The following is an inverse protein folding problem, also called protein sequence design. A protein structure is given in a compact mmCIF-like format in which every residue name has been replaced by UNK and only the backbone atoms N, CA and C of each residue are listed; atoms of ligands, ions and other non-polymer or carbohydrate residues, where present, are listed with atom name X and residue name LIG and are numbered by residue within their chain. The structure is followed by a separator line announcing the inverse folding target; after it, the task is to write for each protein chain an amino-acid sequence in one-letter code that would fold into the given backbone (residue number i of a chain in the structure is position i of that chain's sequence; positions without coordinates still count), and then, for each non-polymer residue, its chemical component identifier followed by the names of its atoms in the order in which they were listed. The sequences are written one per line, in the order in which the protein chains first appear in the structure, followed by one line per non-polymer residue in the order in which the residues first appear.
data_IF_475814234110
#
_entry.id   IF_475814234110
#
_cell.length_a   1.000
_cell.length_b   1.000
_cell.length_c   1.000
_cell.angle_alpha   90.00
_cell.angle_beta   90.00
_cell.angle_gamma   90.00
#
_symmetry.space_group_name_H-M   'P 1'
#
loop_
_entity.id
_entity.type
_entity.pdbx_description
1 polymer ?
#
# COMPACT_ATOMS: atom_id res chain seq x y z
N UNK A 1 -15.92 -9.96 12.07
CA UNK A 1 -14.88 -9.82 10.94
C UNK A 1 -13.92 -8.51 10.62
N UNK A 2 -14.19 -7.45 10.96
CA UNK A 2 -13.77 -6.29 10.67
C UNK A 2 -12.04 -6.14 11.81
N UNK A 3 -12.34 -6.69 13.09
CA UNK A 3 -11.04 -6.87 13.66
C UNK A 3 -9.69 -7.62 13.34
N UNK A 4 -10.23 -8.17 12.76
CA UNK A 4 -9.00 -9.28 11.97
C UNK A 4 -7.87 -8.54 10.60
N UNK A 5 -9.33 -7.62 9.94
CA UNK A 5 -9.21 -6.64 8.47
C UNK A 5 -7.87 -5.83 9.27
N UNK A 6 -8.40 -4.78 10.49
CA UNK A 6 -7.30 -4.10 10.82
C UNK A 6 -6.30 -4.05 11.85
N UNK A 7 -6.15 -5.36 12.23
CA UNK A 7 -5.09 -5.76 12.61
C UNK A 7 -4.19 -6.19 11.66
N UNK A 8 -4.41 -6.77 10.16
CA UNK A 8 -3.84 -7.20 9.46
C UNK A 8 -3.57 -5.93 8.78
N UNK A 9 -4.51 -4.60 8.27
CA UNK A 9 -3.87 -3.92 7.25
C UNK A 9 -2.74 -2.87 8.42
N UNK A 10 -2.98 -2.61 10.14
CA UNK A 10 -2.01 -2.75 10.56
C UNK A 10 -0.81 -2.89 10.75
N UNK A 11 -0.28 -4.23 10.42
CA UNK A 11 1.07 -4.32 10.30
C UNK A 11 1.60 -4.53 8.79
N UNK A 12 0.42 -4.10 7.60
CA UNK A 12 0.95 -4.22 6.48
C UNK A 12 1.57 -2.46 6.74
N UNK A 13 0.66 -1.44 7.19
CA UNK A 13 0.78 -0.58 7.13
C UNK A 13 2.14 -0.37 7.65
N UNK A 14 2.43 -0.50 8.95
CA UNK A 14 3.95 -0.28 9.58
C UNK A 14 5.26 -1.10 8.87
N UNK A 15 4.89 -2.29 8.44
CA UNK A 15 5.47 -2.88 7.45
C UNK A 15 6.02 -2.38 6.20
N UNK A 16 5.33 -1.51 5.51
CA UNK A 16 5.07 -1.16 4.05
C UNK A 16 5.41 0.53 4.16
N UNK A 17 5.24 1.28 5.72
CA UNK A 17 5.49 2.73 5.75
C UNK A 17 6.71 3.46 5.46
N UNK A 18 8.19 2.96 5.47
CA UNK A 18 9.17 2.95 5.09
C UNK A 18 9.07 2.77 3.23
N UNK A 19 8.36 2.27 2.73
CA UNK A 19 8.84 2.39 1.04
C UNK A 19 7.68 3.55 1.00
N UNK A 20 6.83 3.25 1.30
CA UNK A 20 5.77 4.68 1.30
C UNK A 20 6.76 6.04 1.11
N UNK A 21 7.71 6.15 2.47
CA UNK A 21 8.26 7.08 2.27
C UNK A 21 9.60 6.72 2.12
N UNK A 22 10.02 6.68 0.39
CA UNK A 22 11.46 6.47 -0.22
C UNK A 22 12.46 7.30 0.07
N UNK A 23 13.54 7.41 0.74
CA UNK A 23 14.34 8.41 0.87
C UNK A 23 15.87 7.95 1.34
N UNK A 24 17.04 8.62 0.59
CA UNK A 24 18.17 8.08 0.87
C UNK A 24 18.51 7.21 2.29
N UNK A 25 18.47 8.17 3.59
CA UNK A 25 17.89 7.64 4.90
C UNK A 25 17.66 6.06 4.79
N UNK A 26 15.86 6.31 4.30
CA UNK A 26 15.33 5.04 4.32
C UNK A 26 15.03 3.47 3.94
N UNK A 27 16.27 3.97 2.31
CA UNK A 27 17.10 2.54 2.04
C UNK A 27 18.40 2.53 2.50
N UNK A 28 19.00 3.47 3.06
CA UNK A 28 20.47 2.50 4.07
C UNK A 28 19.63 1.97 5.02
N UNK A 29 18.67 2.24 5.36
CA UNK A 29 18.15 1.37 6.56
C UNK A 29 17.45 -0.25 6.38
N UNK A 30 17.11 0.10 4.96
CA UNK A 30 16.49 -1.40 4.79
C UNK A 30 17.86 -3.02 4.24
N UNK A 31 17.28 -3.86 4.70
CA UNK A 31 17.80 -4.89 5.50
C UNK A 31 17.07 -6.20 4.78
N UNK A 32 17.73 -7.02 4.56
CA UNK A 32 17.67 -8.41 3.45
C UNK A 32 16.68 -8.90 4.25
N UNK A 33 16.43 -8.59 6.07
CA UNK A 33 14.96 -9.39 6.73
C UNK A 33 14.07 -8.79 6.62
N UNK A 34 13.89 -7.24 6.01
CA UNK A 34 12.91 -6.67 5.72
C UNK A 34 12.32 -7.22 4.45
N UNK A 35 13.21 -7.27 3.33
CA UNK A 35 13.11 -7.91 2.12
C UNK A 35 12.14 -9.16 2.28
N UNK A 36 12.92 -10.54 2.95
CA UNK A 36 12.19 -11.53 3.07
C UNK A 36 10.80 -11.20 3.68
N UNK A 37 10.53 -10.35 4.96
CA UNK A 37 9.23 -10.28 5.15
C UNK A 37 8.33 -9.63 4.46
N UNK A 38 8.51 -8.98 3.33
CA UNK A 38 7.87 -8.38 2.35
C UNK A 38 7.39 -9.33 1.36
N UNK A 39 8.61 -10.20 1.09
CA UNK A 39 8.18 -11.49 0.71
C UNK A 39 7.21 -12.70 0.78
N UNK A 40 7.07 -12.81 2.14
CA UNK A 40 6.09 -13.41 3.05
C UNK A 40 4.27 -12.73 2.54
N UNK A 41 4.56 -11.55 2.24
CA UNK A 41 3.70 -10.97 2.36
C UNK A 41 2.54 -10.48 1.15
N UNK A 42 3.41 -9.66 -0.12
CA UNK A 42 3.48 -9.75 -0.94
C UNK A 42 3.70 -10.86 -2.08
N UNK A 43 2.24 -11.45 -2.11
CA UNK A 43 2.62 -12.64 -3.20
C UNK A 43 3.20 -12.21 -4.91
N UNK A 44 4.01 -13.31 -5.09
CA UNK A 44 4.62 -13.30 -6.49
C UNK A 44 6.06 -12.85 -6.29
N UNK A 45 6.34 -12.51 -5.01
CA UNK A 45 7.77 -11.56 -4.80
C UNK A 45 8.54 -13.27 -3.74
N UNK A 46 8.95 -14.14 -4.92
CA UNK A 46 9.88 -14.95 -4.92
C UNK A 46 10.87 -15.35 -4.54
N UNK A 47 11.62 -13.96 -4.65
CA UNK A 47 13.11 -13.81 -4.35
C UNK A 47 13.11 -12.21 -3.84
N UNK A 48 13.49 -12.77 -2.33
CA UNK A 48 14.12 -11.54 -1.47
C UNK A 48 15.03 -11.06 -1.44
N UNK A 49 16.31 -11.57 -2.02
CA UNK A 49 17.89 -10.96 -2.56
C UNK A 49 17.42 -10.69 -3.45
N UNK A 50 17.14 -10.55 -4.56
CA UNK A 50 16.30 -9.65 -5.43
C UNK A 50 15.95 -8.66 -5.51
N UNK A 51 15.20 -8.29 -4.67
CA UNK A 51 14.18 -7.43 -4.34
C UNK A 51 14.78 -6.45 -3.50
N UNK A 52 16.16 -6.67 -2.51
CA UNK A 52 16.73 -6.12 -1.93
C UNK A 52 18.41 -5.58 -2.70
N UNK A 53 18.52 -6.04 -3.49
CA UNK A 53 19.38 -5.66 -4.73
C UNK A 53 18.76 -4.38 -5.92
N UNK A 54 17.52 -4.45 -6.18
CA UNK A 54 16.85 -4.03 -7.05
C UNK A 54 16.36 -2.21 -6.08
N UNK A 55 16.17 -2.54 -5.41
CA UNK A 55 15.75 -1.39 -4.43
C UNK A 55 17.47 -0.75 -3.93
N UNK A 56 18.29 -0.93 -3.68
CA UNK A 56 19.42 -1.21 -3.62
C UNK A 56 20.41 -0.48 -4.61
N UNK A 57 19.96 -0.57 -5.81
CA UNK A 57 20.20 0.14 -7.04
C UNK A 57 19.38 1.13 -7.66
N UNK A 58 18.09 1.38 -6.75
CA UNK A 58 17.31 2.57 -7.31
C UNK A 58 17.97 3.85 -6.10
N UNK A 59 18.46 3.31 -4.99
CA UNK A 59 19.50 4.68 -4.24
C UNK A 59 19.88 5.88 -5.14
N UNK A 60 20.88 5.60 -5.85
CA UNK A 60 21.44 6.68 -6.76
C UNK A 60 20.21 7.93 -7.41
N UNK A 61 19.21 6.92 -8.07
CA UNK A 61 18.38 7.52 -8.70
C UNK A 61 17.05 8.07 -7.73
N UNK A 62 17.01 8.21 -6.34
CA UNK A 62 16.16 8.56 -6.07
C UNK A 62 17.18 10.08 -5.19
N UNK A 63 18.52 9.62 -4.69
CA UNK A 63 19.33 10.52 -4.57
C UNK A 63 19.88 11.65 -5.32
N UNK A 64 19.59 11.04 -6.44
CA UNK A 64 20.04 12.55 -7.43
C UNK A 64 18.79 13.82 -7.94
N UNK A 65 17.19 12.87 -7.32
CA UNK A 65 16.31 13.66 -7.20
C UNK A 65 15.93 14.43 -5.94
N UNK A 66 16.93 15.42 -5.73
CA UNK A 66 17.19 15.65 -4.04
C UNK A 66 15.76 16.28 -3.78
N UNK A 67 14.45 16.65 -4.23
CA UNK A 67 13.31 17.41 -4.27
C UNK A 67 12.15 16.30 -5.01
N UNK A 68 12.35 15.22 -5.61
CA UNK A 68 11.03 14.12 -6.01
C UNK A 68 9.69 14.17 -5.26
N UNK A 69 8.62 14.71 -5.10
CA UNK A 69 7.32 14.75 -4.55
C UNK A 69 6.95 13.30 -4.76
N UNK A 70 6.07 12.50 -3.71
CA UNK A 70 5.64 11.40 -3.83
C UNK A 70 5.01 10.84 -4.76
N UNK A 71 4.67 11.66 -6.35
CA UNK A 71 3.97 11.62 -7.13
C UNK A 71 5.20 11.03 -8.27
N UNK A 72 6.09 11.55 -7.98
CA UNK A 72 7.45 11.76 -9.12
C UNK A 72 8.15 10.06 -8.97
N UNK A 73 8.40 9.79 -7.62
CA UNK A 73 8.97 8.61 -7.07
C UNK A 73 7.92 7.13 -7.72
N UNK A 74 6.85 7.46 -7.62
CA UNK A 74 5.53 6.47 -8.26
C UNK A 74 5.87 6.67 -10.06
N UNK A 75 5.99 7.80 -10.46
CA UNK A 75 6.36 8.72 -11.87
C UNK A 75 7.24 7.48 -12.32
N UNK A 76 8.67 7.66 -11.79
CA UNK A 76 9.83 6.80 -11.98
C UNK A 76 9.98 5.63 -11.69
N UNK A 77 9.61 5.12 -10.95
CA UNK A 77 9.25 3.72 -10.65
C UNK A 77 8.68 2.94 -11.83
N UNK A 78 7.26 3.51 -12.23
CA UNK A 78 6.83 2.99 -13.21
C UNK A 78 7.28 3.24 -14.72
N UNK A 79 7.80 3.96 -14.50
CA UNK A 79 8.67 4.36 -16.05
C UNK A 79 9.68 3.02 -16.03
N UNK A 80 10.49 2.57 -14.85
CA UNK A 80 11.59 1.83 -15.26
C UNK A 80 10.80 0.40 -14.30
N UNK A 81 10.17 0.20 -14.85
CA UNK A 81 9.49 -1.30 -13.74
C UNK A 81 9.80 -2.61 -15.04
N UNK A 82 10.32 -2.00 -16.21
CA UNK A 82 11.11 -2.86 -17.38
C UNK A 82 12.72 -3.35 -16.32
N UNK A 83 13.24 -2.67 -15.31
CA UNK A 83 14.29 -3.18 -14.45
C UNK A 83 13.81 -3.42 -13.84
N UNK A 84 13.47 -2.90 -12.85
CA UNK A 84 13.10 -2.66 -11.52
C UNK A 84 11.48 -3.59 -10.87
N UNK A 85 11.54 -4.77 -11.99
CA UNK A 85 10.09 -5.51 -11.78
C UNK A 85 9.79 -5.80 -10.50
N UNK A 86 10.63 -6.16 -9.48
CA UNK A 86 9.46 -6.36 -7.77
C UNK A 86 9.56 -4.89 -7.46
N UNK A 87 10.41 -4.13 -7.14
CA UNK A 87 10.20 -3.09 -6.81
C UNK A 87 8.71 -2.69 -7.35
N UNK A 88 8.58 -2.27 -8.48
CA UNK A 88 7.61 -2.02 -8.86
C UNK A 88 5.84 -2.92 -8.64
N UNK A 89 5.95 -4.62 -8.52
CA UNK A 89 5.39 -5.15 -7.73
C UNK A 89 5.18 -4.73 -6.72
N UNK A 90 5.99 -4.02 -5.45
CA UNK A 90 5.59 -3.95 -4.06
C UNK A 90 4.75 -2.40 -4.02
N UNK A 91 5.26 -1.54 -5.31
CA UNK A 91 4.72 -0.16 -5.26
C UNK A 91 3.52 -0.56 -6.11
N UNK A 92 2.61 -1.56 -7.08
CA UNK A 92 1.35 -1.72 -7.27
C UNK A 92 0.84 -2.31 -5.96
N UNK A 93 1.21 -3.05 -4.99
CA UNK A 93 0.99 -3.81 -4.01
C UNK A 93 0.36 -2.89 -2.72
N UNK A 94 1.03 -1.61 -3.22
CA UNK A 94 1.21 -0.29 -2.01
C UNK A 94 -0.04 0.28 -2.34
N UNK A 95 -0.17 0.26 -3.70
CA UNK A 95 -1.02 1.58 -4.10
C UNK A 95 -3.08 0.68 -4.42
N UNK A 96 -2.90 -0.79 -4.00
CA UNK A 96 -3.63 -1.57 -4.74
C UNK A 96 -4.38 -1.83 -3.37
N UNK A 97 -3.71 -1.92 -1.97
CA UNK A 97 -4.23 -1.79 -0.79
C UNK A 97 -5.05 -0.57 -0.97
N UNK A 98 -6.02 -0.37 0.14
CA UNK A 98 -7.05 0.49 0.09
C UNK A 98 -6.49 2.22 1.09
N UNK A 99 -5.78 2.51 0.59
CA UNK A 99 -5.01 4.05 0.59
C UNK A 99 -5.62 4.57 1.78
N UNK A 100 -7.31 4.51 1.55
CA UNK A 100 -8.57 5.12 2.28
C UNK A 100 -9.14 4.65 2.82
N UNK A 101 -9.67 4.07 3.91
CA UNK A 101 -10.76 3.49 4.32
C UNK A 101 -12.32 5.43 4.19
N UNK A 102 -11.77 6.06 3.72
CA UNK A 102 -12.27 7.36 3.89
C UNK A 102 -13.40 7.41 2.51
N UNK A 103 -12.62 7.00 1.42
CA UNK A 103 -13.59 6.19 0.60
C UNK A 103 -15.05 5.29 0.84
N UNK A 104 -14.70 4.04 1.54
CA UNK A 104 -15.47 3.54 2.34
C UNK A 104 -16.16 3.77 2.84
N UNK A 105 -16.21 4.48 4.06
CA UNK A 105 -16.63 5.75 4.93
C UNK A 105 -17.92 6.31 4.65
N UNK A 106 -17.32 7.14 3.51
CA UNK A 106 -18.24 8.05 2.97
C UNK A 106 -18.91 7.44 1.97
N UNK A 107 -19.34 6.13 1.41
CA UNK A 107 -19.70 5.27 0.79
C UNK A 107 -20.72 4.00 1.98
N UNK A 108 -20.33 4.03 2.39
CA UNK A 108 -21.10 3.31 3.47
C UNK A 108 -21.87 4.25 4.69
N UNK A 109 -21.70 5.60 4.87
CA UNK A 109 -22.30 6.63 4.69
C UNK A 109 -23.66 6.88 4.50
N UNK A 110 -23.25 7.12 3.31
CA UNK A 110 -24.31 6.83 2.27
C UNK A 110 -25.24 5.29 1.90
N UNK A 111 -24.74 4.62 2.00
CA UNK A 111 -25.51 3.03 2.30
C UNK A 111 -26.70 3.30 3.55
N UNK A 112 -26.09 3.77 4.71
CA UNK A 112 -26.36 3.72 6.10
C UNK A 112 -27.79 4.72 5.83
N UNK A 113 -27.62 5.72 5.33
CA UNK A 113 -28.60 6.93 4.92
C UNK A 113 -29.82 5.69 4.00
N UNK A 114 -29.60 5.29 3.38
CA UNK A 114 -30.30 4.57 2.23
C UNK A 114 -31.08 3.48 3.13
N UNK A 115 -30.54 3.18 3.88
CA UNK A 115 -31.21 1.91 4.72
C UNK A 115 -32.29 2.18 5.95
N UNK A 116 -31.83 3.53 6.79
CA UNK A 116 -32.36 3.80 7.59
C UNK A 116 -33.68 4.92 7.06
N UNK A 117 -34.01 5.81 5.54
CA UNK A 117 -34.63 5.97 5.28
C UNK A 117 -35.99 4.23 4.54
N UNK A 118 -35.24 3.45 4.10
CA UNK A 118 -35.93 2.05 3.75
C UNK A 118 -36.58 1.59 5.34
N UNK A 119 -36.28 1.35 6.36
CA UNK A 119 -36.76 1.13 7.67
C UNK A 119 -37.69 1.76 7.97
N UNK A 120 -37.41 3.66 8.10
CA UNK A 120 -38.67 4.05 8.15
C UNK A 120 -39.80 4.05 7.36
N UNK A 121 -39.81 3.79 5.91
CA UNK A 121 -40.89 4.38 5.26
C UNK A 121 -41.48 2.96 4.63
N UNK A 122 -40.75 1.70 5.31
CA UNK A 122 -41.32 0.32 5.36
C UNK A 122 -42.60 0.27 6.14
N UNK A 123 -44.15 -0.01 5.72
CA UNK A 123 -45.22 -0.09 6.30
C UNK A 123 -44.67 -1.14 7.59
N UNK A 124 -45.52 -0.68 8.82
CA UNK A 124 -45.42 -1.44 9.81
C UNK A 124 -46.33 -2.66 9.26
N UNK A 125 -46.53 -3.45 9.14
CA UNK A 125 -47.04 -4.39 9.51
C UNK A 125 -47.56 -4.71 10.63
N UNK A 126 -48.34 -3.85 11.56
CA UNK A 126 -49.07 -4.45 12.65
C UNK A 126 -49.77 -5.97 12.97
N UNK A 127 -49.12 -6.87 13.36
CA UNK A 127 -50.10 -8.48 13.39
C UNK A 127 -50.30 -8.41 14.74
#
# INVERSE_FOLDING_TARGET
MCMKYESYLKVLKESLYWFRNLSSSTINNFVEIDAENLAKIVTGLDDSLLLFQEIKQLTPAITQCHNISKVDNMFMLKNCCKFYARACLLDQFILTLPITMSSNERSFSKLKLIKNYLRSTMPRTNN
#
